data_IF_729453233071
#
_entry.id   IF_729453233071
#
_cell.length_a   1.000
_cell.length_b   1.000
_cell.length_c   1.000
_cell.angle_alpha   90.00
_cell.angle_beta   90.00
_cell.angle_gamma   90.00
#
_symmetry.space_group_name_H-M   'P 1'
#
loop_
_entity.id
_entity.type
_entity.pdbx_description
1 polymer ?
#
# COMPACT_ATOMS: atom_id res chain seq x y z
N UNK A 1 5.57 29.65 17.57
CA UNK A 1 5.44 28.04 17.79
C UNK A 1 4.37 28.21 18.37
N UNK A 2 3.12 27.17 17.92
CA UNK A 2 1.90 27.15 18.28
C UNK A 2 1.70 26.21 19.30
N UNK A 3 1.60 26.41 21.10
CA UNK A 3 1.10 25.52 21.60
C UNK A 3 0.38 25.12 21.70
N UNK A 4 0.00 23.74 21.60
CA UNK A 4 -1.11 23.13 21.35
C UNK A 4 -1.60 22.50 22.48
N UNK A 5 -3.07 22.66 23.13
CA UNK A 5 -3.18 22.24 24.02
C UNK A 5 -3.25 20.76 24.39
N UNK A 6 -2.71 20.11 25.52
CA UNK A 6 -2.13 18.80 25.62
C UNK A 6 -3.60 18.16 26.18
N UNK A 7 -4.89 18.84 26.30
CA UNK A 7 -6.13 18.28 26.36
C UNK A 7 -6.82 18.01 24.83
N UNK A 8 -6.01 18.80 24.11
CA UNK A 8 -6.86 18.08 22.87
C UNK A 8 -6.07 17.49 22.17
N UNK A 9 -6.03 16.04 22.43
CA UNK A 9 -5.20 14.94 22.09
C UNK A 9 -6.77 14.04 21.37
N UNK A 10 -6.27 13.39 20.40
CA UNK A 10 -6.98 12.80 19.32
C UNK A 10 -7.92 11.65 20.15
N UNK A 11 -7.24 11.41 21.39
CA UNK A 11 -8.64 10.57 21.99
C UNK A 11 -9.68 11.32 22.73
N UNK A 12 -9.54 12.55 22.79
CA UNK A 12 -10.32 13.52 23.40
C UNK A 12 -11.48 14.13 22.17
N UNK A 13 -11.31 13.56 20.79
CA UNK A 13 -11.76 14.16 20.02
C UNK A 13 -13.36 13.60 19.97
N UNK A 14 -14.43 14.58 20.15
CA UNK A 14 -15.93 14.77 19.98
C UNK A 14 -16.22 14.68 18.39
N UNK A 15 -17.06 13.34 17.98
CA UNK A 15 -17.16 13.43 16.78
C UNK A 15 -18.94 13.61 16.66
N UNK A 16 -18.90 15.40 16.42
CA UNK A 16 -20.54 16.21 16.25
C UNK A 16 -20.90 16.13 14.73
N UNK A 17 -21.86 16.59 14.58
CA UNK A 17 -22.70 16.75 12.85
C UNK A 17 -21.51 17.80 12.48
N UNK A 18 -20.56 18.66 12.47
CA UNK A 18 -19.73 19.09 11.70
C UNK A 18 -18.17 18.86 10.97
N UNK A 19 -17.93 17.84 11.91
CA UNK A 19 -17.01 16.83 12.02
C UNK A 19 -16.92 15.14 11.53
N UNK A 20 -18.50 15.03 11.21
CA UNK A 20 -19.06 13.45 11.05
C UNK A 20 -18.98 12.98 9.75
N UNK A 21 -18.49 13.68 9.08
CA UNK A 21 -18.13 13.32 7.68
C UNK A 21 -16.69 13.05 7.69
N UNK A 22 -15.90 13.66 8.00
CA UNK A 22 -14.52 13.47 8.22
C UNK A 22 -14.00 12.57 9.04
N UNK A 23 -14.59 12.05 10.12
CA UNK A 23 -14.35 11.00 10.76
C UNK A 23 -14.91 9.75 10.57
N UNK A 24 -16.37 9.65 9.73
CA UNK A 24 -16.23 8.68 9.04
C UNK A 24 -15.73 7.96 7.83
N UNK A 25 -15.21 9.34 7.14
CA UNK A 25 -13.96 8.96 6.20
C UNK A 25 -12.45 8.25 6.60
N UNK A 26 -12.18 9.31 7.55
CA UNK A 26 -10.70 8.79 8.38
C UNK A 26 -11.37 6.75 9.20
N UNK A 27 -12.46 6.74 9.68
CA UNK A 27 -12.51 5.50 10.20
C UNK A 27 -13.00 4.20 9.15
N UNK A 28 -13.37 4.65 7.88
CA UNK A 28 -13.78 4.15 6.63
C UNK A 28 -12.22 3.74 5.80
N UNK A 29 -11.19 4.41 6.16
CA UNK A 29 -10.14 4.37 5.46
C UNK A 29 -9.19 3.23 6.58
N UNK A 30 -9.38 3.54 7.77
CA UNK A 30 -8.88 2.63 8.52
C UNK A 30 -9.02 1.16 9.14
N UNK A 31 -10.49 0.88 8.96
CA UNK A 31 -11.37 0.11 8.59
C UNK A 31 -10.68 -0.94 7.79
N UNK A 32 -10.32 -0.66 6.65
CA UNK A 32 -9.81 -1.22 5.32
C UNK A 32 -8.84 -0.43 4.59
N UNK A 33 -7.53 -0.51 5.11
CA UNK A 33 -6.63 0.18 4.62
C UNK A 33 -5.97 -0.12 3.20
N UNK A 34 -6.72 -1.14 2.79
CA UNK A 34 -6.61 -1.94 1.30
C UNK A 34 -7.46 -1.83 0.26
N UNK A 35 -8.94 -1.52 0.82
CA UNK A 35 -9.77 -1.69 -0.37
C UNK A 35 -10.59 -0.31 -0.72
N UNK A 36 -10.91 1.10 0.17
CA UNK A 36 -11.58 1.89 0.13
C UNK A 36 -10.71 2.92 -0.25
N UNK A 37 -9.37 3.05 -0.76
CA UNK A 37 -8.71 4.13 -1.03
C UNK A 37 -7.36 3.55 -1.17
N UNK A 38 -7.14 2.63 -1.79
CA UNK A 38 -5.40 2.17 -2.06
C UNK A 38 -4.95 3.45 -2.58
N UNK A 39 -4.24 4.57 -2.68
CA UNK A 39 -3.35 5.48 -3.38
C UNK A 39 -2.49 4.76 -4.19
N UNK A 40 -1.76 3.38 -4.00
CA UNK A 40 -1.29 2.61 -4.84
C UNK A 40 -2.30 2.51 -6.34
N UNK A 41 -3.09 2.16 -5.95
CA UNK A 41 -4.21 1.49 -7.45
C UNK A 41 -3.98 2.89 -8.51
N UNK A 42 -4.50 3.86 -7.44
CA UNK A 42 -5.10 4.80 -8.59
C UNK A 42 -3.01 5.53 -9.04
N UNK A 43 -2.25 5.32 -8.28
CA UNK A 43 -0.85 5.92 -8.42
C UNK A 43 -0.56 4.93 -9.83
N UNK A 44 -0.91 3.23 -10.31
CA UNK A 44 -0.59 2.63 -10.94
C UNK A 44 -1.67 2.76 -11.95
N UNK A 45 -2.96 3.28 -11.96
CA UNK A 45 -4.11 4.00 -12.93
C UNK A 45 -3.34 5.22 -13.52
N UNK A 46 -2.89 5.67 -12.72
CA UNK A 46 -1.96 7.21 -13.55
C UNK A 46 -0.96 6.86 -14.08
N UNK A 47 -0.32 5.60 -13.58
CA UNK A 47 1.39 5.52 -14.42
C UNK A 47 1.33 4.33 -14.34
N UNK A 48 1.17 3.27 -15.22
CA UNK A 48 1.17 1.68 -15.44
C UNK A 48 2.77 2.16 -15.30
N UNK A 49 3.83 2.41 -15.50
CA UNK A 49 4.83 2.28 -15.22
C UNK A 49 5.51 2.55 -14.15
N UNK A 50 4.76 2.87 -13.17
CA UNK A 50 5.00 3.49 -11.79
C UNK A 50 4.55 2.02 -10.97
N UNK A 51 3.50 1.41 -11.59
CA UNK A 51 2.77 0.09 -10.37
C UNK A 51 3.92 -0.77 -10.67
N UNK A 52 4.81 -1.46 -12.01
CA UNK A 52 5.12 -2.54 -11.78
C UNK A 52 6.68 -2.64 -10.88
N UNK A 53 7.56 -1.20 -11.16
CA UNK A 53 8.27 -0.80 -10.14
C UNK A 53 7.97 -0.94 -8.83
N UNK A 54 6.97 -0.49 -7.79
CA UNK A 54 6.29 -0.07 -6.63
C UNK A 54 6.25 -1.71 -6.48
N UNK A 55 5.10 -3.01 -7.28
CA UNK A 55 5.31 -3.84 -6.70
C UNK A 55 6.78 -4.66 -6.91
N UNK A 56 7.43 -4.32 -7.69
CA UNK A 56 9.00 -5.14 -7.77
C UNK A 56 9.45 -4.36 -6.30
N UNK A 57 9.68 -3.14 -5.96
CA UNK A 57 10.08 -3.42 -4.47
C UNK A 57 9.38 -4.15 -3.61
N UNK A 58 8.24 -3.83 -3.52
CA UNK A 58 7.54 -4.63 -2.17
C UNK A 58 7.54 -5.98 -2.34
N UNK A 59 8.08 -6.86 -3.69
CA UNK A 59 8.05 -7.88 -3.03
C UNK A 59 9.37 -8.36 -3.15
N UNK A 60 10.45 -7.31 -3.22
CA UNK A 60 12.05 -7.57 -2.67
C UNK A 60 11.34 -7.85 -1.11
N UNK A 61 11.24 -6.03 -0.89
CA UNK A 61 11.18 -6.18 0.92
C UNK A 61 10.04 -7.06 1.65
N UNK A 62 9.43 -8.16 0.95
CA UNK A 62 8.48 -9.52 1.10
C UNK A 62 9.39 -10.48 1.27
N UNK A 63 9.92 -10.95 0.17
CA UNK A 63 11.03 -11.79 0.22
C UNK A 63 12.33 -11.73 1.11
N UNK A 64 13.01 -10.28 1.32
CA UNK A 64 13.62 -10.13 2.39
C UNK A 64 13.26 -10.60 3.80
N UNK A 65 11.80 -9.92 4.25
CA UNK A 65 10.86 -10.40 5.35
C UNK A 65 10.53 -11.86 5.49
N UNK A 66 11.34 -12.68 4.65
CA UNK A 66 11.12 -14.26 4.54
C UNK A 66 9.72 -14.44 3.90
N UNK A 67 8.67 -13.61 3.84
CA UNK A 67 7.40 -13.61 3.06
C UNK A 67 7.09 -14.11 2.31
N UNK A 68 7.27 -15.62 1.86
CA UNK A 68 8.04 -15.89 0.36
C UNK A 68 6.22 -15.73 -0.34
N UNK A 69 5.50 -15.75 0.51
CA UNK A 69 3.96 -15.84 -0.39
C UNK A 69 3.47 -14.03 -1.01
N UNK A 70 3.53 -13.30 -0.04
CA UNK A 70 3.00 -12.15 -0.32
C UNK A 70 4.48 -11.85 -1.34
N UNK A 71 5.66 -12.24 -1.55
CA UNK A 71 6.63 -11.80 -2.68
C UNK A 71 6.40 -12.51 -4.02
N UNK A 72 5.64 -13.83 -3.77
CA UNK A 72 5.04 -14.30 -5.04
C UNK A 72 3.94 -13.26 -5.78
N UNK A 73 3.07 -12.97 -4.58
CA UNK A 73 1.80 -12.40 -5.38
C UNK A 73 2.02 -10.83 -5.86
N UNK A 74 3.11 -10.11 -5.06
CA UNK A 74 3.66 -8.96 -5.65
C UNK A 74 4.42 -8.86 -6.94
N UNK A 75 5.45 -9.89 -7.00
CA UNK A 75 6.47 -10.38 -8.35
C UNK A 75 5.55 -10.64 -9.28
N UNK A 76 3.82 -11.58 -9.31
CA UNK A 76 3.36 -11.92 -10.37
C UNK A 76 2.64 -10.72 -10.48
N UNK A 77 1.64 -9.64 -9.94
CA UNK A 77 1.31 -8.59 -10.22
C UNK A 77 2.15 -7.46 -11.14
N UNK A 78 3.35 -7.49 -10.77
CA UNK A 78 4.43 -6.93 -11.58
C UNK A 78 4.53 -7.58 -12.66
N UNK A 79 4.50 -8.62 -12.85
CA UNK A 79 4.60 -9.48 -14.36
C UNK A 79 3.82 -8.79 -15.01
N UNK A 80 2.39 -8.96 -14.16
CA UNK A 80 0.89 -8.94 -15.32
C UNK A 80 0.89 -7.22 -15.39
N UNK A 81 1.46 -6.07 -15.14
CA UNK A 81 1.84 -5.07 -15.29
C UNK A 81 2.75 -4.70 -16.29
N UNK A 82 3.81 -5.82 -16.37
CA UNK A 82 4.95 -5.20 -17.57
C UNK A 82 5.84 -6.58 -17.42
N UNK A 83 4.92 -7.21 -18.24
CA UNK A 83 5.72 -8.58 -18.71
C UNK A 83 7.04 -8.65 -19.53
N UNK A 84 7.61 -7.67 -19.69
CA UNK A 84 8.75 -7.27 -20.27
C UNK A 84 10.19 -6.87 -19.35
N UNK A 85 9.58 -6.86 -17.70
CA UNK A 85 10.66 -6.52 -16.64
C UNK A 85 11.47 -7.86 -16.30
N UNK A 86 12.55 -7.72 -16.65
CA UNK A 86 13.75 -8.59 -16.57
C UNK A 86 13.60 -8.79 -15.11
N UNK A 87 13.95 -8.24 -14.56
CA UNK A 87 14.34 -8.04 -12.93
C UNK A 87 12.98 -8.78 -12.17
N UNK A 88 11.80 -8.84 -12.59
CA UNK A 88 10.58 -9.70 -11.80
C UNK A 88 10.71 -10.98 -12.77
N UNK A 89 11.19 -11.34 -13.34
CA UNK A 89 10.94 -12.55 -14.40
C UNK A 89 12.40 -13.53 -12.78
N UNK A 90 13.47 -12.98 -13.13
CA UNK A 90 14.71 -12.99 -12.55
C UNK A 90 14.45 -13.49 -10.96
N UNK A 91 13.58 -12.18 -10.09
CA UNK A 91 12.93 -12.97 -8.68
C UNK A 91 11.75 -13.98 -8.83
N UNK A 92 10.99 -14.21 -9.76
CA UNK A 92 9.98 -14.80 -9.84
C UNK A 92 10.66 -16.48 -9.83
N UNK A 93 12.01 -16.79 -10.97
CA UNK A 93 12.62 -18.10 -11.38
C UNK A 93 13.72 -18.20 -9.67
N UNK A 94 14.01 -17.41 -8.88
CA UNK A 94 14.95 -17.61 -7.74
C UNK A 94 13.82 -17.87 -6.73
N UNK A 95 12.97 -17.25 -6.59
CA UNK A 95 12.01 -17.95 -5.93
C UNK A 95 11.58 -19.91 -6.08
N UNK A 96 11.16 -19.41 -7.52
CA UNK A 96 10.47 -21.21 -7.44
C UNK A 96 11.86 -22.25 -8.02
N UNK A 97 13.16 -21.96 -7.73
CA UNK A 97 14.22 -22.70 -7.63
C UNK A 97 14.53 -23.11 -6.16
N UNK A 98 14.54 -22.68 -5.31
CA UNK A 98 14.92 -22.66 -4.06
C UNK A 98 13.42 -23.76 -3.42
#
# INVERSE_FOLDING_TARGET
MTDLDAKLTFDSFVVGPANRLASAAAKRAAESPGTSYNPYEKAVKLSPRLGDDIYLRLGTMAYKANDRDMALLLWRRASDLNPHNEAVSTNLELLSGE
#
